data_IF_196258251321
#
_entry.id   IF_196258251321
#
_cell.length_a   1.000
_cell.length_b   1.000
_cell.length_c   1.000
_cell.angle_alpha   90.00
_cell.angle_beta   90.00
_cell.angle_gamma   90.00
#
_symmetry.space_group_name_H-M   'P 1'
#
loop_
_entity.id
_entity.type
_entity.pdbx_description
1 polymer ?
#
# COMPACT_ATOMS: atom_id res chain seq x y z
N UNK A 1 -18.68 8.28 -8.80
CA UNK A 1 -19.81 7.45 -9.98
C UNK A 1 -20.81 7.93 -10.20
N UNK A 2 -21.90 8.11 -9.34
CA UNK A 2 -22.98 8.46 -9.73
C UNK A 2 -23.30 9.81 -10.28
N UNK A 3 -22.51 10.75 -9.65
CA UNK A 3 -22.77 12.33 -10.20
C UNK A 3 -22.26 11.97 -11.63
N UNK A 4 -21.11 11.76 -12.03
CA UNK A 4 -20.03 11.03 -12.98
C UNK A 4 -20.77 10.15 -14.34
N UNK A 5 -21.99 9.37 -13.78
CA UNK A 5 -22.51 8.72 -14.44
C UNK A 5 -23.73 8.86 -15.31
N UNK A 6 -24.35 10.60 -14.33
CA UNK A 6 -25.52 11.51 -15.01
C UNK A 6 -24.99 12.38 -15.78
N UNK A 7 -23.44 12.62 -15.69
CA UNK A 7 -23.09 13.84 -16.81
C UNK A 7 -22.95 13.39 -18.00
N UNK A 8 -22.20 12.01 -17.90
CA UNK A 8 -21.25 11.39 -19.43
C UNK A 8 -21.96 9.61 -19.29
N UNK A 9 -22.43 9.26 -19.53
CA UNK A 9 -22.41 7.95 -19.66
C UNK A 9 -21.06 7.11 -20.41
N UNK A 10 -20.67 7.38 -21.35
CA UNK A 10 -19.25 7.27 -21.95
C UNK A 10 -18.23 6.94 -21.20
N UNK A 11 -18.16 8.14 -19.67
CA UNK A 11 -16.82 7.83 -19.07
C UNK A 11 -17.01 6.95 -18.05
N UNK A 12 -17.95 5.77 -18.00
CA UNK A 12 -18.43 4.53 -17.27
C UNK A 12 -17.19 3.42 -17.72
N UNK A 13 -17.17 3.56 -18.61
CA UNK A 13 -16.70 2.13 -19.39
C UNK A 13 -15.16 2.35 -19.05
N UNK A 14 -14.53 3.15 -19.43
CA UNK A 14 -12.90 3.08 -18.67
C UNK A 14 -12.80 3.60 -17.54
N UNK A 15 -13.95 3.93 -16.79
CA UNK A 15 -13.87 3.57 -15.34
C UNK A 15 -13.65 2.78 -14.70
N UNK A 16 -14.90 2.00 -14.95
CA UNK A 16 -15.18 0.39 -14.90
C UNK A 16 -13.31 -0.38 -15.16
N UNK A 17 -13.32 -0.11 -15.85
CA UNK A 17 -11.78 -0.82 -16.55
C UNK A 17 -10.53 -0.42 -15.54
N UNK A 18 -10.67 0.96 -15.12
CA UNK A 18 -9.80 1.43 -14.14
C UNK A 18 -9.95 1.00 -12.62
N UNK A 19 -11.26 1.15 -11.85
CA UNK A 19 -11.58 0.20 -10.71
C UNK A 19 -11.32 -1.37 -11.07
N UNK A 20 -11.72 -2.15 -11.63
CA UNK A 20 -11.45 -3.70 -12.42
C UNK A 20 -9.80 -4.08 -12.29
N UNK A 21 -9.16 -2.86 -12.28
CA UNK A 21 -7.38 -3.37 -12.53
C UNK A 21 -6.85 -2.78 -11.25
N UNK A 22 -7.38 -1.63 -11.03
CA UNK A 22 -6.54 -1.67 -9.11
C UNK A 22 -7.12 -2.99 -8.11
N UNK A 23 -8.86 -3.83 -8.25
CA UNK A 23 -8.93 -4.58 -7.97
C UNK A 23 -7.96 -5.65 -7.74
N UNK A 24 -7.67 -6.23 -8.84
CA UNK A 24 -6.37 -7.26 -9.08
C UNK A 24 -5.61 -7.06 -8.62
N UNK A 25 -5.04 -5.56 -8.62
CA UNK A 25 -4.05 -5.20 -8.54
C UNK A 25 -3.74 -5.06 -6.89
N UNK A 26 -4.62 -4.59 -5.88
CA UNK A 26 -4.62 -4.96 -4.33
C UNK A 26 -5.03 -6.60 -4.50
N UNK A 27 -5.74 -7.52 -4.57
CA UNK A 27 -6.02 -8.85 -4.85
C UNK A 27 -4.35 -9.26 -4.50
N UNK A 28 -3.29 -9.08 -5.53
CA UNK A 28 -2.11 -9.62 -5.54
C UNK A 28 -1.10 -8.39 -4.18
N UNK A 29 -1.27 -7.64 -4.16
CA UNK A 29 -0.73 -7.00 -2.96
C UNK A 29 -1.01 -7.74 -1.32
N UNK A 30 -2.88 -7.94 -1.16
CA UNK A 30 -2.77 -8.64 0.07
C UNK A 30 -2.27 -9.77 0.40
N UNK A 31 -1.84 -10.63 -0.78
CA UNK A 31 -1.53 -11.74 -0.37
C UNK A 31 -0.15 -11.82 -0.30
N UNK A 32 0.77 -10.65 -0.81
CA UNK A 32 2.06 -10.23 -0.63
C UNK A 32 2.50 -9.85 0.76
N UNK A 33 1.58 -9.09 1.32
CA UNK A 33 1.55 -8.20 2.34
C UNK A 33 1.03 -9.20 3.66
N UNK A 34 0.26 -10.14 3.44
CA UNK A 34 0.00 -11.03 4.56
C UNK A 34 1.07 -12.13 4.56
N UNK A 35 1.81 -12.60 3.74
CA UNK A 35 3.07 -13.47 3.98
C UNK A 35 4.45 -12.49 4.62
N UNK A 36 4.43 -11.07 4.24
CA UNK A 36 5.71 -10.28 4.88
C UNK A 36 5.28 -9.90 5.99
N UNK A 37 4.06 -10.09 6.53
CA UNK A 37 3.27 -9.49 7.75
C UNK A 37 3.37 -10.69 9.01
N UNK A 38 3.45 -12.04 7.87
CA UNK A 38 3.60 -13.15 8.83
C UNK A 38 5.10 -13.10 9.47
N UNK A 39 6.03 -12.89 8.36
CA UNK A 39 7.30 -13.08 8.63
C UNK A 39 7.99 -11.56 9.93
N UNK A 40 7.19 -10.43 9.90
CA UNK A 40 7.49 -9.67 10.58
C UNK A 40 7.07 -10.32 12.27
N UNK A 41 5.70 -10.79 12.14
CA UNK A 41 5.41 -11.76 13.54
C UNK A 41 6.68 -12.96 13.94
N UNK A 42 6.84 -13.96 13.45
CA UNK A 42 8.07 -14.66 13.34
C UNK A 42 9.34 -13.78 13.83
N UNK A 43 9.78 -12.58 13.18
CA UNK A 43 10.93 -12.00 13.34
C UNK A 43 10.86 -10.81 14.86
N UNK A 44 9.99 -10.99 15.22
CA UNK A 44 9.65 -10.02 16.53
C UNK A 44 9.39 -10.94 18.08
N UNK A 45 9.01 -12.13 17.69
CA UNK A 45 9.19 -12.84 19.33
C UNK A 45 10.69 -13.43 19.82
N UNK A 46 11.32 -13.56 18.80
CA UNK A 46 13.04 -13.85 19.65
C UNK A 46 13.24 -12.52 20.22
N UNK A 47 12.95 -11.49 19.71
CA UNK A 47 13.52 -10.20 20.68
C UNK A 47 13.43 -10.14 21.76
N UNK A 48 11.72 -10.19 21.67
CA UNK A 48 11.27 -10.40 23.04
C UNK A 48 11.15 -10.92 23.72
N UNK A 49 12.36 -12.31 23.44
CA UNK A 49 12.13 -13.62 24.26
C UNK A 49 13.43 -13.47 24.15
N UNK A 50 14.59 -12.88 23.79
CA UNK A 50 15.82 -12.27 24.30
C UNK A 50 16.23 -11.36 25.37
N UNK A 51 15.17 -10.43 25.35
CA UNK A 51 15.13 -9.22 26.51
C UNK A 51 14.61 -9.89 27.56
N UNK A 52 13.58 -10.78 27.73
CA UNK A 52 12.84 -11.76 29.01
C UNK A 52 14.22 -12.59 29.05
N UNK A 53 15.06 -13.28 28.98
CA UNK A 53 16.05 -13.96 28.77
C UNK A 53 17.17 -12.74 29.91
N UNK A 54 17.69 -11.91 28.98
CA UNK A 54 18.88 -10.98 29.62
C UNK A 54 18.02 -10.73 30.69
N UNK A 55 16.89 -10.01 31.03
CA UNK A 55 16.49 -9.40 32.35
C UNK A 55 16.86 -10.54 32.97
N UNK A 56 16.10 -12.24 33.25
CA UNK A 56 16.20 -13.01 34.40
C UNK A 56 17.72 -13.37 34.21
N UNK A 57 18.32 -13.54 33.47
CA UNK A 57 20.23 -13.72 33.48
C UNK A 57 21.39 -12.87 34.03
N UNK A 58 20.42 -11.71 34.03
CA UNK A 58 21.05 -10.71 34.01
C UNK A 58 22.82 -10.59 35.22
N UNK A 59 22.61 -11.07 36.11
CA UNK A 59 23.47 -11.44 37.24
C UNK A 59 24.88 -12.32 36.91
N UNK A 60 24.00 -13.17 36.27
CA UNK A 60 25.05 -13.77 35.58
C UNK A 60 26.00 -13.46 34.41
N UNK A 61 25.02 -13.06 33.42
CA UNK A 61 25.75 -12.25 31.86
C UNK A 61 27.13 -11.41 32.36
N UNK A 62 26.67 -10.63 33.48
CA UNK A 62 27.65 -9.54 34.28
C UNK A 62 28.88 -10.49 34.84
N UNK A 63 28.64 -11.44 35.96
CA UNK A 63 29.25 -12.10 36.07
C UNK A 63 30.36 -13.15 35.29
N UNK A 64 30.50 -13.27 34.18
CA UNK A 64 30.76 -14.16 33.17
C UNK A 64 31.13 -13.23 32.25
N UNK A 65 30.82 -11.91 32.43
CA UNK A 65 31.75 -10.19 31.32
C UNK A 65 30.92 -11.18 30.11
N UNK A 66 29.82 -11.55 29.60
CA UNK A 66 29.06 -12.20 28.53
C UNK A 66 28.46 -11.51 27.93
N UNK A 67 28.45 -9.72 28.02
CA UNK A 67 27.41 -8.45 27.76
C UNK A 67 27.32 -8.25 26.37
N UNK A 68 28.98 -8.29 25.98
CA UNK A 68 28.77 -7.87 24.15
C UNK A 68 28.59 -8.92 23.29
N UNK A 69 28.59 -10.50 23.49
CA UNK A 69 27.71 -11.62 23.18
C UNK A 69 26.74 -11.73 23.12
N UNK A 70 25.73 -11.14 24.26
CA UNK A 70 24.18 -11.23 24.24
C UNK A 70 23.90 -9.63 23.41
N UNK A 71 24.61 -8.69 23.35
CA UNK A 71 24.44 -7.69 22.75
C UNK A 71 24.43 -7.64 21.24
N UNK A 72 25.22 -8.36 20.90
CA UNK A 72 25.57 -8.61 19.09
C UNK A 72 24.84 -9.22 18.59
N UNK A 73 23.89 -10.39 19.60
CA UNK A 73 22.75 -11.48 19.51
C UNK A 73 21.83 -10.67 19.39
N UNK A 74 21.30 -9.81 20.23
CA UNK A 74 20.49 -8.62 19.98
C UNK A 74 19.97 -8.08 19.01
N UNK A 75 21.38 -7.35 18.52
CA UNK A 75 21.25 -6.83 17.21
C UNK A 75 20.80 -7.25 15.96
N UNK A 76 21.43 -8.31 15.64
CA UNK A 76 21.38 -9.68 14.79
C UNK A 76 19.70 -9.69 14.82
N UNK A 77 19.04 -9.89 15.98
CA UNK A 77 17.45 -10.17 15.81
C UNK A 77 16.83 -8.97 15.70
N UNK A 78 16.86 -8.02 16.28
CA UNK A 78 16.62 -6.09 15.64
C UNK A 78 16.96 -6.12 14.18
N UNK A 79 17.56 -6.29 14.00
CA UNK A 79 18.33 -6.07 12.20
C UNK A 79 17.35 -7.21 11.43
N UNK A 80 16.97 -8.32 11.74
CA UNK A 80 16.21 -8.84 11.34
C UNK A 80 14.54 -8.38 11.03
N UNK A 81 14.19 -7.94 12.24
CA UNK A 81 13.17 -7.28 12.68
C UNK A 81 12.58 -6.29 11.74
N UNK A 82 13.48 -5.17 11.54
CA UNK A 82 13.60 -3.92 11.59
C UNK A 82 13.67 -4.23 9.51
N UNK A 83 14.69 -5.38 9.31
CA UNK A 83 14.29 -5.55 7.79
C UNK A 83 13.09 -5.92 6.67
N UNK A 84 12.22 -6.84 7.98
CA UNK A 84 11.20 -7.44 7.52
C UNK A 84 9.75 -6.02 7.87
N UNK A 85 10.14 -5.78 8.79
CA UNK A 85 9.07 -4.18 9.08
C UNK A 85 9.32 -3.53 7.39
N UNK A 86 10.49 -2.84 7.62
CA UNK A 86 10.89 -2.11 6.12
C UNK A 86 10.27 -2.57 4.64
N UNK A 87 10.09 -3.73 4.11
CA UNK A 87 9.79 -5.01 3.28
C UNK A 87 8.38 -4.53 3.19
N UNK A 88 7.67 -4.17 4.80
CA UNK A 88 6.05 -4.57 4.66
C UNK A 88 5.88 -2.93 4.23
N UNK A 89 6.75 -1.75 4.85
CA UNK A 89 6.22 -0.24 4.53
C UNK A 89 6.46 -0.41 3.04
N UNK A 90 7.80 -0.71 2.43
CA UNK A 90 7.88 -0.63 0.78
C UNK A 90 6.87 -1.31 0.07
N UNK A 91 5.91 -2.42 0.57
CA UNK A 91 5.16 -3.01 -0.28
C UNK A 91 4.10 -2.37 -0.39
N UNK A 92 3.66 -1.72 0.83
CA UNK A 92 2.70 -0.64 1.32
C UNK A 92 2.52 0.88 0.20
N UNK A 93 3.80 1.10 0.26
CA UNK A 93 4.56 1.98 -0.48
C UNK A 93 4.10 1.59 -2.21
N UNK A 94 4.68 0.74 -2.69
CA UNK A 94 4.78 0.32 -3.88
C UNK A 94 3.11 -0.18 -4.18
N UNK A 95 2.28 -0.36 -3.62
CA UNK A 95 1.03 -0.69 -3.96
C UNK A 95 0.07 0.63 -4.40
N UNK A 96 0.33 1.89 -3.07
CA UNK A 96 0.09 3.56 -4.14
C UNK A 96 0.86 3.76 -5.08
N UNK A 97 1.79 3.73 -4.93
CA UNK A 97 2.81 4.14 -6.55
C UNK A 97 2.13 3.20 -7.68
N UNK A 98 1.66 1.88 -7.90
CA UNK A 98 1.05 1.50 -8.72
C UNK A 98 -0.36 2.12 -8.81
N UNK A 99 -1.20 2.06 -8.20
CA UNK A 99 -2.45 2.46 -8.31
C UNK A 99 -2.52 4.43 -8.57
N UNK A 100 -1.46 5.23 -8.75
CA UNK A 100 -1.03 6.76 -8.81
C UNK A 100 -0.41 6.61 -10.53
N UNK A 101 0.65 5.42 -10.99
CA UNK A 101 0.46 4.98 -12.43
C UNK A 101 -0.68 4.93 -12.87
N UNK A 102 -1.76 3.98 -12.73
CA UNK A 102 -2.81 3.92 -13.40
C UNK A 102 -4.00 5.06 -13.44
N UNK A 103 -3.98 5.87 -12.48
CA UNK A 103 -4.74 7.16 -12.55
C UNK A 103 -4.18 7.87 -13.15
N UNK A 104 -2.87 8.41 -13.39
CA UNK A 104 -2.22 8.77 -14.75
C UNK A 104 -2.51 8.22 -16.17
N UNK A 105 -2.25 7.08 -15.97
CA UNK A 105 -2.18 6.73 -18.00
C UNK A 105 -3.72 6.31 -18.38
N UNK A 106 -4.88 6.23 -17.03
CA UNK A 106 -6.11 6.84 -17.56
C UNK A 106 -6.41 8.07 -17.79
N UNK A 107 -5.72 9.52 -16.87
CA UNK A 107 -6.13 10.55 -17.53
C UNK A 107 -5.36 10.82 -18.69
N UNK A 108 -4.66 10.47 -18.67
CA UNK A 108 -3.23 10.96 -20.08
C UNK A 108 -4.75 10.21 -21.02
N UNK A 109 -5.49 9.07 -21.39
CA UNK A 109 -5.96 8.46 -22.53
C UNK A 109 -7.12 9.22 -22.94
N UNK A 110 -7.73 9.80 -21.18
CA UNK A 110 -8.71 11.01 -21.82
C UNK A 110 -8.70 12.10 -22.27
N UNK A 111 -7.23 12.57 -21.78
CA UNK A 111 -6.84 13.73 -22.71
C UNK A 111 -6.81 13.54 -23.75
N UNK A 112 -6.21 12.37 -24.52
CA UNK A 112 -5.57 12.10 -25.98
C UNK A 112 -6.94 12.14 -26.70
N UNK A 113 -8.18 10.70 -26.12
CA UNK A 113 -9.58 11.09 -26.22
C UNK A 113 -9.99 12.64 -26.52
N UNK A 114 -10.41 13.29 -25.75
CA UNK A 114 -10.80 14.75 -26.09
C UNK A 114 -9.91 15.57 -26.86
N UNK A 115 -8.81 15.45 -27.00
CA UNK A 115 -8.19 16.07 -28.35
C UNK A 115 -7.92 15.67 -29.21
N UNK A 116 -8.51 14.57 -29.31
CA UNK A 116 -8.58 13.95 -30.96
C UNK A 116 -9.87 14.02 -31.92
N UNK A 117 -11.11 14.34 -30.70
CA UNK A 117 -12.50 14.49 -30.57
C UNK A 117 -13.16 15.93 -30.77
N UNK A 118 -12.22 17.42 -31.39
CA UNK A 118 -12.07 18.73 -31.50
C UNK A 118 -13.65 19.03 -31.93
N UNK A 119 -14.20 18.57 -33.00
CA UNK A 119 -14.98 18.41 -33.78
C UNK A 119 -16.88 18.57 -33.38
N UNK A 120 -16.80 17.24 -32.60
CA UNK A 120 -18.06 16.63 -32.14
C UNK A 120 -18.20 17.25 -30.51
N UNK A 121 -17.20 17.80 -29.88
CA UNK A 121 -18.05 17.93 -28.48
C UNK A 121 -17.67 19.41 -27.92
N UNK A 122 -18.47 20.29 -27.30
CA UNK A 122 -18.48 21.40 -26.43
C UNK A 122 -17.54 21.71 -25.65
N UNK A 123 -16.48 22.67 -25.70
CA UNK A 123 -15.40 22.96 -24.81
C UNK A 123 -15.92 22.69 -23.27
N UNK A 124 -16.89 23.10 -22.93
CA UNK A 124 -17.95 22.97 -21.67
C UNK A 124 -18.05 21.50 -21.37
N UNK A 125 -18.66 20.92 -22.54
CA UNK A 125 -18.45 19.55 -21.77
C UNK A 125 -17.44 18.23 -21.73
N UNK A 126 -16.21 19.02 -22.88
CA UNK A 126 -14.90 18.55 -22.04
C UNK A 126 -14.12 18.30 -21.03
N UNK A 127 -14.70 19.99 -21.03
CA UNK A 127 -13.96 19.96 -19.62
C UNK A 127 -14.69 19.27 -18.18
N UNK A 128 -16.09 19.41 -18.76
CA UNK A 128 -16.49 18.70 -17.44
C UNK A 128 -15.92 16.87 -16.89
N UNK A 129 -16.35 16.73 -18.03
CA UNK A 129 -15.35 15.18 -18.25
C UNK A 129 -14.35 15.06 -17.95
N UNK A 130 -13.16 16.01 -18.28
CA UNK A 130 -11.85 15.82 -17.99
C UNK A 130 -12.37 16.10 -16.13
N UNK A 131 -12.50 16.88 -15.98
CA UNK A 131 -12.75 17.21 -14.21
C UNK A 131 -13.74 15.59 -13.59
N UNK A 132 -14.87 15.38 -14.00
CA UNK A 132 -15.40 14.17 -13.59
C UNK A 132 -14.02 13.00 -13.23
N UNK A 133 -13.15 13.35 -14.11
CA UNK A 133 -12.27 11.74 -14.16
C UNK A 133 -11.06 12.46 -13.50
N UNK A 134 -10.90 13.29 -13.17
CA UNK A 134 -9.92 14.22 -11.62
C UNK A 134 -10.42 13.82 -10.35
N UNK A 135 -11.49 13.59 -10.42
CA UNK A 135 -12.66 13.51 -8.92
C UNK A 135 -12.44 12.28 -8.85
N UNK A 136 -12.67 11.39 -9.71
CA UNK A 136 -12.69 9.97 -9.80
C UNK A 136 -11.07 8.95 -9.64
N UNK A 137 -10.05 9.62 -10.25
CA UNK A 137 -9.10 8.99 -9.75
C UNK A 137 -8.40 9.62 -8.50
N UNK A 138 -8.86 10.54 -7.67
CA UNK A 138 -8.32 11.32 -6.40
C UNK A 138 -8.91 10.13 -5.57
N UNK A 139 -10.47 9.87 -5.72
CA UNK A 139 -11.13 8.81 -4.70
C UNK A 139 -10.72 7.23 -4.87
N UNK A 140 -10.08 7.13 -6.25
CA UNK A 140 -9.73 5.94 -6.14
C UNK A 140 -8.37 5.81 -5.57
N UNK A 141 -7.48 6.63 -5.53
CA UNK A 141 -5.91 6.28 -4.72
C UNK A 141 -6.39 6.66 -3.05
N UNK A 142 -7.20 7.44 -3.03
CA UNK A 142 -8.16 7.68 -1.67
C UNK A 142 -8.22 6.44 -0.97
N UNK A 143 -9.38 5.64 -1.50
CA UNK A 143 -9.50 4.03 -1.68
C UNK A 143 -8.17 3.10 -1.36
N UNK A 144 -7.32 3.44 -2.28
CA UNK A 144 -6.42 2.16 -2.35
C UNK A 144 -5.74 2.48 -0.94
N UNK A 145 -5.64 3.87 -0.38
CA UNK A 145 -4.37 3.73 1.01
C UNK A 145 -5.17 3.65 2.20
N UNK A 146 -6.47 4.09 2.05
CA UNK A 146 -7.32 3.71 3.09
C UNK A 146 -7.48 1.94 3.07
N UNK A 147 -7.50 1.04 2.40
CA UNK A 147 -7.11 -0.33 2.40
C UNK A 147 -6.51 -0.79 2.65
N UNK A 148 -5.31 0.06 2.37
CA UNK A 148 -3.54 -0.99 2.97
C UNK A 148 -3.90 -0.68 4.58
N UNK A 149 -4.02 0.71 4.79
CA UNK A 149 -4.34 0.72 6.45
C UNK A 149 -5.20 0.05 6.86
N UNK A 150 -6.49 -0.47 6.45
CA UNK A 150 -7.06 -1.21 6.97
C UNK A 150 -6.85 -2.68 7.09
N UNK A 151 -6.12 -3.03 5.71
CA UNK A 151 -5.00 -3.93 5.96
C UNK A 151 -4.17 -4.66 7.35
N UNK A 152 -3.42 -3.27 7.15
CA UNK A 152 -1.99 -3.52 8.16
C UNK A 152 -2.85 -3.04 9.90
N UNK A 153 -4.24 -3.04 10.11
CA UNK A 153 -4.72 -2.68 11.23
C UNK A 153 -5.49 -4.02 11.72
N UNK A 154 -5.72 -4.87 10.68
CA UNK A 154 -6.64 -5.57 10.78
C UNK A 154 -5.29 -6.99 10.95
N UNK A 155 -4.59 -6.97 10.50
CA UNK A 155 -3.55 -8.26 11.30
C UNK A 155 -3.11 -7.74 12.43
N UNK A 156 -3.48 -6.43 13.35
CA UNK A 156 -3.11 -6.59 14.44
C UNK A 156 -4.21 -7.28 15.64
N UNK A 157 -5.08 -7.57 14.76
CA UNK A 157 -6.87 -8.53 15.85
C UNK A 157 -6.50 -10.01 15.39
N UNK A 158 -5.67 -10.47 14.26
CA UNK A 158 -4.93 -11.89 13.95
C UNK A 158 -4.42 -12.13 15.04
#
# INVERSE_FOLDING_TARGET
>A
MIVVAIVNPYLIIPGIFLFALTIIIRGIYIKSARDIKRLEGLTRSPVYSHVSTTLNGLASIRAYGAQQAFRDQYYTYQNDHSATWFVFLGASRTLGLLADWLCVAYLAAIAAVLMAYQHGITSGSAGLAFASALMLTGQTQFGVRQSAELESQMTSVE
#
